data_IF_328708812062
#
_entry.id   IF_328708812062
#
_cell.length_a   1.000
_cell.length_b   1.000
_cell.length_c   1.000
_cell.angle_alpha   90.00
_cell.angle_beta   90.00
_cell.angle_gamma   90.00
#
_symmetry.space_group_name_H-M   'P 1'
#
loop_
_entity.id
_entity.type
_entity.pdbx_description
1 polymer ?
#
# COMPACT_ATOMS: atom_id res chain seq x y z
N UNK A 1 -4.11 -38.41 7.31
CA UNK A 1 -4.92 -37.66 6.81
C UNK A 1 -3.89 -36.06 5.99
N UNK A 2 -3.59 -36.30 4.55
CA UNK A 2 -2.93 -35.29 4.67
C UNK A 2 -3.48 -33.87 3.89
N UNK A 3 -3.35 -32.80 4.69
CA UNK A 3 -3.94 -31.50 4.31
C UNK A 3 -3.25 -31.11 2.97
N UNK A 4 -4.09 -31.40 2.31
CA UNK A 4 -4.14 -30.40 1.04
C UNK A 4 -4.00 -29.00 0.69
N UNK A 5 -2.29 -28.73 1.47
CA UNK A 5 -2.03 -27.07 0.95
C UNK A 5 -2.77 -26.57 0.22
N UNK A 6 -3.57 -25.61 0.39
CA UNK A 6 -4.13 -24.97 -0.15
C UNK A 6 -3.82 -24.43 -1.90
N UNK A 7 -4.12 -24.41 -3.07
CA UNK A 7 -3.63 -23.89 -4.16
C UNK A 7 -3.07 -22.55 -3.86
N UNK A 8 -2.16 -22.23 -4.04
CA UNK A 8 -1.46 -20.91 -4.38
C UNK A 8 -2.05 -20.13 -5.19
N UNK A 9 -2.84 -18.91 -5.63
CA UNK A 9 -3.02 -18.70 -6.57
C UNK A 9 -2.04 -18.22 -7.59
N UNK A 10 -2.45 -19.37 -8.66
CA UNK A 10 -1.47 -19.43 -9.82
C UNK A 10 -1.54 -18.18 -10.48
N UNK A 11 -0.50 -17.57 -10.79
CA UNK A 11 -0.56 -16.54 -11.61
C UNK A 11 -1.56 -16.22 -13.03
N UNK A 12 -2.31 -15.92 -13.06
CA UNK A 12 -3.72 -15.86 -14.32
C UNK A 12 -3.22 -16.05 -15.34
N UNK A 13 -1.81 -16.14 -16.12
CA UNK A 13 -1.24 -16.40 -17.15
C UNK A 13 -0.89 -17.82 -17.66
N UNK A 14 -0.88 -18.16 -18.71
CA UNK A 14 -0.09 -19.11 -19.03
C UNK A 14 1.25 -19.11 -18.93
N UNK A 15 1.75 -20.52 -18.47
CA UNK A 15 3.64 -20.90 -18.89
C UNK A 15 3.53 -20.55 -19.70
N UNK A 16 4.97 -19.72 -19.63
CA UNK A 16 5.82 -19.32 -21.07
C UNK A 16 6.15 -18.15 -21.38
N UNK A 17 5.48 -17.35 -20.81
CA UNK A 17 5.51 -15.60 -20.94
C UNK A 17 6.18 -15.29 -19.84
N UNK A 18 7.22 -14.05 -20.54
CA UNK A 18 8.27 -13.52 -19.43
C UNK A 18 7.80 -12.85 -18.26
N UNK A 19 7.97 -13.13 -16.77
CA UNK A 19 7.89 -12.59 -15.82
C UNK A 19 7.56 -10.98 -15.76
N UNK A 20 8.03 -10.43 -16.71
CA UNK A 20 7.88 -8.47 -16.98
C UNK A 20 6.65 -8.62 -17.93
N UNK A 21 6.29 -9.43 -18.44
CA UNK A 21 5.12 -9.48 -19.40
C UNK A 21 3.67 -9.41 -18.99
N UNK A 22 3.94 -10.47 -17.73
CA UNK A 22 2.87 -10.79 -16.65
C UNK A 22 2.86 -9.27 -15.88
N UNK A 23 3.70 -8.66 -15.20
CA UNK A 23 3.53 -8.16 -14.65
C UNK A 23 3.16 -6.79 -15.18
N UNK A 24 3.73 -6.63 -16.45
CA UNK A 24 2.56 -5.10 -16.90
C UNK A 24 1.05 -5.22 -17.22
N UNK A 25 0.58 -6.54 -17.65
CA UNK A 25 -0.75 -6.90 -17.79
C UNK A 25 -1.30 -6.77 -16.39
N UNK A 26 -0.70 -7.13 -15.40
CA UNK A 26 -0.92 -7.10 -14.05
C UNK A 26 -1.59 -5.69 -13.43
N UNK A 27 -0.28 -4.67 -13.79
CA UNK A 27 -0.35 -3.38 -13.77
C UNK A 27 -1.69 -2.76 -14.37
N UNK A 28 -1.87 -3.47 -15.66
CA UNK A 28 -2.89 -2.46 -16.51
C UNK A 28 -4.02 -2.52 -15.78
N UNK A 29 -4.41 -4.26 -15.50
CA UNK A 29 -5.74 -4.63 -14.66
C UNK A 29 -6.09 -3.55 -13.48
N UNK A 30 -5.17 -3.60 -12.73
CA UNK A 30 -5.13 -2.48 -11.61
C UNK A 30 -4.83 -1.24 -11.68
N UNK A 31 -4.59 -0.93 -12.62
CA UNK A 31 -4.86 1.20 -12.80
C UNK A 31 -6.48 0.90 -13.06
N UNK A 32 -6.93 0.10 -14.08
CA UNK A 32 -8.54 0.87 -14.12
C UNK A 32 -9.20 0.34 -12.92
N UNK A 33 -8.79 -0.70 -12.10
CA UNK A 33 -9.66 -0.98 -10.78
C UNK A 33 -9.07 0.75 -9.55
N UNK A 34 -8.00 1.00 -9.82
CA UNK A 34 -7.51 1.97 -8.48
C UNK A 34 -7.22 3.47 -8.90
N UNK A 35 -7.86 3.67 -10.33
CA UNK A 35 -8.52 4.61 -10.28
C UNK A 35 -9.19 5.20 -9.65
N UNK A 36 -10.01 4.00 -8.69
CA UNK A 36 -11.23 4.40 -7.36
C UNK A 36 -10.74 3.91 -6.29
N UNK A 37 -10.42 4.97 -5.63
CA UNK A 37 -9.80 5.06 -4.39
C UNK A 37 -10.85 4.91 -2.92
N UNK A 38 -10.43 4.39 -1.98
CA UNK A 38 -11.04 5.04 -0.76
C UNK A 38 -10.99 6.31 -0.70
N UNK A 39 -12.58 6.54 0.00
CA UNK A 39 -12.99 8.33 0.07
C UNK A 39 -13.28 8.48 1.41
N UNK A 40 -12.73 7.32 2.11
CA UNK A 40 -13.38 7.68 3.49
C UNK A 40 -13.41 6.22 3.85
N UNK A 41 -13.83 5.72 5.26
CA UNK A 41 -14.08 4.19 5.86
C UNK A 41 -15.28 3.72 5.02
N UNK A 42 -16.01 3.65 4.22
CA UNK A 42 -17.49 3.62 3.38
C UNK A 42 -17.35 4.24 1.89
N UNK A 43 -16.34 4.66 1.51
CA UNK A 43 -16.99 5.68 0.35
C UNK A 43 -15.85 5.04 -0.85
N UNK A 44 -15.80 4.87 -1.88
CA UNK A 44 -14.68 5.15 -3.21
C UNK A 44 -15.26 6.13 -3.74
N UNK A 45 -14.04 7.01 -4.46
CA UNK A 45 -13.95 8.01 -5.48
C UNK A 45 -13.16 7.62 -6.46
N UNK A 46 -13.39 8.25 -7.83
CA UNK A 46 -12.83 8.18 -8.71
C UNK A 46 -12.05 9.71 -8.56
N UNK A 47 -10.21 9.60 -8.75
CA UNK A 47 -9.59 10.49 -8.42
C UNK A 47 -9.92 11.44 -9.99
N UNK A 48 -10.08 11.30 -11.17
CA UNK A 48 -10.55 12.05 -12.63
C UNK A 48 -11.64 12.90 -12.16
N UNK A 49 -12.45 12.35 -10.86
CA UNK A 49 -14.03 13.04 -10.79
C UNK A 49 -13.29 14.42 -9.47
N UNK A 50 -12.11 13.96 -8.45
CA UNK A 50 -11.72 14.79 -7.72
C UNK A 50 -10.99 16.00 -8.53
N UNK A 51 -10.43 15.72 -9.52
CA UNK A 51 -9.27 16.78 -10.02
C UNK A 51 -10.22 18.14 -10.47
N UNK A 52 -11.71 17.89 -11.06
CA UNK A 52 -12.67 18.39 -11.24
C UNK A 52 -12.93 19.52 -10.68
N UNK A 53 -12.72 19.60 -9.75
CA UNK A 53 -13.60 20.04 -8.23
C UNK A 53 -12.28 21.29 -8.24
N UNK A 54 -13.49 22.11 -7.53
CA UNK A 54 -12.32 23.55 -7.28
C UNK A 54 -11.57 23.12 -6.17
N UNK A 55 -10.51 23.83 -5.20
CA UNK A 55 -9.25 23.51 -4.52
C UNK A 55 -10.29 23.23 -2.97
N UNK A 56 -11.14 24.33 -3.05
CA UNK A 56 -11.72 24.73 -1.99
C UNK A 56 -12.74 23.16 -1.46
N UNK A 57 -13.46 22.53 -2.42
CA UNK A 57 -14.12 21.39 -2.53
C UNK A 57 -13.30 20.39 -2.41
N UNK A 58 -11.96 20.25 -3.15
CA UNK A 58 -11.07 18.75 -2.79
C UNK A 58 -10.46 19.16 -1.73
N UNK A 59 -9.96 20.51 -0.89
CA UNK A 59 -9.86 20.41 0.59
C UNK A 59 -11.00 19.81 1.37
N UNK A 60 -12.31 20.01 1.42
CA UNK A 60 -12.98 19.77 2.08
C UNK A 60 -13.42 18.47 2.21
N UNK A 61 -13.59 18.04 0.55
CA UNK A 61 -13.92 16.20 0.71
C UNK A 61 -12.54 15.45 1.35
N UNK A 62 -11.19 15.73 1.30
CA UNK A 62 -10.36 15.24 1.34
C UNK A 62 -10.28 15.31 3.04
N UNK A 63 -10.50 16.78 3.83
CA UNK A 63 -10.57 16.27 5.08
C UNK A 63 -11.76 15.82 5.67
N UNK A 64 -12.88 15.83 5.01
CA UNK A 64 -13.85 15.41 5.82
C UNK A 64 -13.70 13.99 5.63
N UNK A 65 -13.02 12.97 4.91
CA UNK A 65 -12.57 11.78 4.30
C UNK A 65 -11.30 11.48 5.39
N UNK A 66 -10.23 12.12 5.41
CA UNK A 66 -9.43 11.66 6.67
C UNK A 66 -9.89 12.09 7.86
N UNK A 67 -10.79 12.79 8.06
CA UNK A 67 -11.50 12.60 9.85
C UNK A 67 -12.31 11.62 9.87
N UNK A 68 -13.16 11.12 8.55
CA UNK A 68 -14.02 9.95 8.74
C UNK A 68 -13.03 8.20 9.25
N UNK A 69 -12.00 8.32 8.25
CA UNK A 69 -10.98 7.82 8.44
C UNK A 69 -9.98 6.99 9.44
N UNK A 70 -9.93 8.11 10.51
CA UNK A 70 -9.07 8.65 11.22
C UNK A 70 -9.39 9.02 12.79
N UNK A 71 -10.39 9.28 12.93
CA UNK A 71 -10.78 9.85 14.36
C UNK A 71 -12.08 9.10 14.44
N UNK A 72 -12.90 9.62 16.06
CA UNK A 72 -13.82 8.72 16.42
C UNK A 72 -13.51 7.25 16.39
N UNK A 73 -14.72 6.59 16.47
CA UNK A 73 -14.82 4.95 16.09
C UNK A 73 -13.78 4.44 15.18
N UNK A 74 -13.20 5.34 13.64
CA UNK A 74 -12.44 5.11 12.99
C UNK A 74 -11.22 5.21 13.89
N UNK A 75 -10.94 5.56 14.74
CA UNK A 75 -9.48 5.78 14.88
C UNK A 75 -8.32 4.47 15.53
N UNK A 76 -9.44 3.07 15.00
CA UNK A 76 -9.23 2.10 15.76
C UNK A 76 -8.53 1.41 14.69
N UNK A 77 -9.01 2.37 12.65
CA UNK A 77 -8.09 1.77 11.88
C UNK A 77 -7.29 2.77 11.28
N UNK A 78 -6.89 4.13 11.61
CA UNK A 78 -6.31 4.91 10.76
C UNK A 78 -5.78 5.86 11.82
N UNK A 79 -6.34 5.92 12.67
CA UNK A 79 -5.96 7.18 14.00
C UNK A 79 -4.95 6.62 14.74
N UNK A 80 -4.72 5.79 15.01
CA UNK A 80 -3.82 4.76 16.20
C UNK A 80 -2.35 5.19 15.49
N UNK A 81 -2.29 4.45 14.17
CA UNK A 81 -0.94 4.76 13.76
C UNK A 81 -0.19 6.06 12.87
N UNK A 82 -1.01 6.83 12.99
CA UNK A 82 -0.98 8.20 12.82
C UNK A 82 -0.19 9.26 13.98
N UNK A 83 -0.95 8.65 15.04
CA UNK A 83 -0.20 9.25 16.07
C UNK A 83 1.16 8.32 16.32
N UNK A 84 1.37 6.76 16.35
CA UNK A 84 2.21 6.39 16.57
C UNK A 84 3.42 6.89 15.88
N UNK A 85 3.54 6.61 14.48
CA UNK A 85 4.55 6.73 13.80
C UNK A 85 4.82 8.21 13.12
N UNK A 86 3.70 9.01 13.72
CA UNK A 86 4.15 10.46 13.60
C UNK A 86 5.49 11.13 13.76
N UNK A 87 5.99 10.64 15.05
CA UNK A 87 7.41 11.05 15.24
C UNK A 87 8.46 9.92 15.26
N UNK A 88 7.80 9.09 14.49
CA UNK A 88 8.77 7.64 13.78
C UNK A 88 9.63 8.23 12.53
N UNK A 89 8.19 8.77 12.42
CA UNK A 89 8.67 9.40 10.65
C UNK A 89 9.10 10.54 10.45
N UNK A 90 9.46 11.37 11.39
CA UNK A 90 9.70 13.17 11.44
C UNK A 90 11.37 13.12 11.12
N UNK A 91 11.85 13.98 10.01
CA UNK A 91 12.82 14.11 9.49
C UNK A 91 13.37 12.91 8.88
N UNK A 92 12.52 11.92 8.68
CA UNK A 92 12.79 10.77 7.96
C UNK A 92 12.54 10.77 6.45
N UNK A 93 13.66 10.07 5.48
CA UNK A 93 13.30 9.49 4.03
C UNK A 93 12.08 8.46 3.82
N UNK A 94 10.61 8.60 3.54
CA UNK A 94 9.99 7.32 3.09
C UNK A 94 9.44 7.19 2.17
N UNK A 95 9.42 6.05 1.78
CA UNK A 95 8.75 5.96 0.45
C UNK A 95 7.45 4.76 0.81
N UNK A 96 6.07 5.45 0.23
CA UNK A 96 5.02 4.97 0.08
C UNK A 96 4.52 4.56 -1.06
N UNK A 97 4.18 3.14 -0.99
CA UNK A 97 3.67 2.25 -2.15
C UNK A 97 2.22 2.15 -2.18
N UNK A 98 1.58 2.73 -3.32
CA UNK A 98 0.16 2.75 -3.74
C UNK A 98 -0.37 3.96 -2.67
N UNK A 99 0.19 5.16 -3.25
CA UNK A 99 -0.73 6.53 -2.18
C UNK A 99 -1.96 7.13 -1.91
N UNK A 100 -2.52 6.44 -2.91
CA UNK A 100 -4.06 6.47 -2.97
C UNK A 100 -4.58 8.00 -3.25
N UNK A 101 -5.09 8.47 -2.34
CA UNK A 101 -5.78 10.02 -1.94
C UNK A 101 -4.41 10.80 -0.32
N UNK A 102 -3.43 9.95 -0.94
CA UNK A 102 -2.54 10.21 -0.17
C UNK A 102 -2.98 10.51 2.01
N UNK A 103 -3.83 10.21 2.52
CA UNK A 103 -4.03 9.84 3.67
C UNK A 103 -2.99 10.14 4.48
N UNK A 104 -1.98 8.72 4.30
CA UNK A 104 -0.93 8.62 5.66
C UNK A 104 0.19 9.51 5.71
N UNK A 105 0.85 9.58 3.53
CA UNK A 105 1.87 9.94 3.37
C UNK A 105 1.37 11.99 3.65
N UNK A 106 0.61 12.39 3.37
CA UNK A 106 0.13 13.76 3.72
C UNK A 106 0.31 14.09 5.04
N UNK A 107 -0.64 13.13 5.90
CA UNK A 107 -0.29 13.23 7.45
C UNK A 107 1.13 13.67 7.94
N UNK A 108 1.76 12.35 7.66
CA UNK A 108 3.26 12.45 7.72
C UNK A 108 4.11 13.30 7.22
N UNK A 109 3.95 13.82 6.04
CA UNK A 109 5.09 15.54 5.54
C UNK A 109 4.43 16.09 6.12
N UNK A 110 3.14 16.89 6.48
CA UNK A 110 2.46 17.96 7.41
C UNK A 110 3.46 17.47 8.79
N UNK A 111 3.93 16.38 9.51
CA UNK A 111 4.38 16.37 10.79
C UNK A 111 6.22 16.02 10.63
N UNK A 112 6.54 16.41 9.22
CA UNK A 112 7.94 16.80 8.73
C UNK A 112 8.77 15.25 8.64
N UNK A 113 8.08 14.21 7.86
CA UNK A 113 8.91 13.21 7.34
C UNK A 113 8.96 14.17 5.65
N UNK A 114 9.70 13.47 5.21
CA UNK A 114 10.54 13.61 3.50
C UNK A 114 9.81 12.27 3.40
N UNK A 115 8.77 12.78 1.92
CA UNK A 115 8.03 11.95 1.88
C UNK A 115 7.55 11.65 0.11
N UNK A 116 8.03 10.55 -0.24
CA UNK A 116 8.07 9.93 -1.71
C UNK A 116 6.38 8.90 -1.81
N UNK A 117 5.86 9.82 -2.84
CA UNK A 117 4.26 8.68 -3.31
C UNK A 117 4.86 7.87 -4.42
N UNK A 118 4.42 6.84 -4.57
CA UNK A 118 4.82 5.95 -5.81
C UNK A 118 2.94 5.53 -5.59
N UNK A 119 2.75 5.49 -6.56
CA UNK A 119 1.39 4.62 -7.62
C UNK A 119 1.33 4.50 -8.77
N UNK A 120 1.19 3.36 -9.08
CA UNK A 120 0.31 2.92 -10.72
C UNK A 120 -0.59 3.71 -11.81
N UNK A 121 -1.49 4.37 -10.48
CA UNK A 121 -2.56 5.35 -11.04
C UNK A 121 -2.18 7.18 -11.17
N UNK A 122 -1.80 7.59 -12.46
CA UNK A 122 -1.03 8.92 -12.30
C UNK A 122 -2.39 9.84 -12.15
N UNK A 123 -3.69 9.72 -11.86
CA UNK A 123 -4.60 10.25 -11.98
C UNK A 123 -4.36 10.48 -10.30
N UNK A 124 -4.27 9.66 -9.07
CA UNK A 124 -3.90 9.62 -8.13
C UNK A 124 -2.91 10.20 -7.50
N UNK A 125 -1.68 10.70 -8.16
CA UNK A 125 -0.55 11.28 -7.33
C UNK A 125 -0.88 12.51 -8.45
N UNK A 126 -1.88 13.18 -8.98
CA UNK A 126 -1.74 14.42 -9.43
C UNK A 126 -2.95 15.10 -8.41
N UNK A 127 -3.98 14.23 -8.00
CA UNK A 127 -4.72 14.83 -6.79
C UNK A 127 -3.74 14.76 -5.06
N UNK A 128 -2.95 13.97 -5.38
CA UNK A 128 -1.91 13.90 -4.20
C UNK A 128 -1.32 15.22 -4.08
N UNK A 129 -0.28 15.60 -5.18
CA UNK A 129 0.67 16.53 -5.61
C UNK A 129 -0.74 17.68 -5.54
N UNK A 130 -1.83 17.99 -5.89
CA UNK A 130 -2.40 19.12 -5.57
C UNK A 130 -2.93 19.86 -4.24
N UNK A 131 -2.99 18.65 -3.59
CA UNK A 131 -3.52 17.91 -2.12
C UNK A 131 -2.11 18.53 -1.25
N UNK A 132 -0.71 18.18 -1.76
CA UNK A 132 0.61 18.62 -1.09
C UNK A 132 0.06 20.28 -1.34
N UNK A 133 0.31 20.65 -2.55
CA UNK A 133 0.36 22.05 -3.10
C UNK A 133 -0.49 22.59 -2.33
N UNK A 134 -1.58 23.01 -2.04
CA UNK A 134 -2.66 23.61 -1.41
C UNK A 134 -2.43 23.53 -0.14
N UNK A 135 -1.43 22.45 0.25
CA UNK A 135 -1.12 22.65 2.54
C UNK A 135 -0.20 23.40 2.29
N UNK A 136 1.22 23.74 1.32
CA UNK A 136 2.23 23.93 1.62
C UNK A 136 3.50 22.82 1.68
N UNK A 137 2.93 21.61 1.47
CA UNK A 137 3.95 21.00 1.90
C UNK A 137 4.69 20.88 0.87
N UNK A 138 6.64 21.19 1.15
CA UNK A 138 7.46 21.15 0.38
C UNK A 138 8.51 19.79 0.17
N UNK A 139 8.39 19.10 1.43
CA UNK A 139 9.22 17.58 1.37
C UNK A 139 8.28 16.42 1.17
N UNK A 140 7.72 16.66 -0.38
CA UNK A 140 7.15 15.71 -0.47
C UNK A 140 7.72 15.50 -2.34
N UNK A 141 7.92 14.06 -2.66
CA UNK A 141 8.44 13.77 -4.08
C UNK A 141 7.07 13.19 -4.91
N UNK A 142 7.56 12.59 -5.96
CA UNK A 142 5.93 11.80 -6.40
C UNK A 142 7.11 10.50 -7.52
N UNK A 143 6.46 9.56 -7.83
CA UNK A 143 7.11 8.62 -8.68
C UNK A 143 5.99 7.99 -9.50
N UNK A 144 5.39 8.38 -10.38
CA UNK A 144 4.77 7.15 -11.41
C UNK A 144 5.46 6.16 -12.02
N UNK A 145 4.91 5.11 -11.40
CA UNK A 145 4.88 3.40 -11.23
C UNK A 145 4.79 3.37 -12.18
N UNK A 146 5.39 3.11 -13.36
CA UNK A 146 4.19 2.43 -15.28
C UNK A 146 4.83 1.01 -14.84
N UNK A 147 6.32 0.88 -15.16
CA UNK A 147 6.46 -0.42 -14.57
C UNK A 147 7.39 -0.47 -13.52
N UNK A 148 8.27 -1.62 -12.94
CA UNK A 148 9.45 -1.55 -11.61
C UNK A 148 10.56 -0.68 -12.14
N UNK A 149 11.04 -0.51 -13.48
CA UNK A 149 12.13 0.57 -13.88
C UNK A 149 11.90 1.57 -13.27
N UNK A 150 10.82 2.49 -13.00
CA UNK A 150 10.34 3.72 -12.78
C UNK A 150 10.55 3.23 -11.25
N UNK A 151 10.96 2.69 -10.67
CA UNK A 151 11.71 2.87 -9.35
C UNK A 151 13.29 3.02 -9.48
N UNK A 152 14.05 2.55 -10.48
CA UNK A 152 15.32 2.72 -10.51
C UNK A 152 15.83 4.09 -10.77
N UNK A 153 15.17 5.34 -10.52
CA UNK A 153 14.89 6.54 -10.51
C UNK A 153 14.78 7.57 -9.15
N UNK A 154 14.60 6.37 -7.98
CA UNK A 154 14.49 6.84 -6.75
C UNK A 154 15.78 6.73 -6.32
N UNK A 155 16.10 7.33 -4.85
CA UNK A 155 17.26 6.92 -4.12
C UNK A 155 17.09 5.92 -3.16
N UNK A 156 18.48 5.10 -3.11
CA UNK A 156 18.20 4.23 -2.14
C UNK A 156 18.70 4.20 -0.77
N UNK A 157 18.22 5.27 -0.19
CA UNK A 157 18.56 5.23 1.17
C UNK A 157 16.91 5.92 1.58
N UNK A 158 16.28 5.28 1.88
CA UNK A 158 14.77 5.46 2.36
C UNK A 158 14.89 5.07 3.59
N UNK A 159 14.25 5.58 5.07
CA UNK A 159 14.31 4.84 6.03
C UNK A 159 13.18 3.82 6.39
N UNK A 160 12.34 3.85 5.43
CA UNK A 160 11.26 3.14 5.45
C UNK A 160 10.76 3.00 3.77
N UNK A 161 9.91 1.87 3.49
CA UNK A 161 8.89 1.37 2.27
C UNK A 161 7.85 1.33 3.23
N UNK A 162 7.05 1.64 2.87
CA UNK A 162 5.64 1.96 3.63
C UNK A 162 4.58 1.50 2.67
N UNK A 163 4.25 0.43 2.98
CA UNK A 163 2.51 -0.06 2.03
C UNK A 163 1.21 -0.32 2.53
N UNK A 164 0.48 0.66 2.39
CA UNK A 164 -1.01 0.71 3.26
C UNK A 164 -2.10 -0.22 2.46
N UNK A 165 -2.07 -1.64 2.42
CA UNK A 165 -2.94 -2.34 2.08
C UNK A 165 -2.68 -2.33 0.01
N UNK A 166 -1.78 -1.90 -0.27
CA UNK A 166 -1.15 -2.15 -1.34
C UNK A 166 -0.63 -3.57 -2.12
N UNK A 167 -0.04 -3.32 -1.63
CA UNK A 167 0.89 -5.53 -1.87
C UNK A 167 0.03 -6.51 -1.87
N UNK A 168 -1.26 -6.19 -1.23
CA UNK A 168 -1.89 -7.54 -0.94
C UNK A 168 -3.31 -7.78 -2.13
N UNK A 169 -3.11 -6.52 -3.00
CA UNK A 169 -3.88 -6.10 -4.15
C UNK A 169 -2.98 -6.85 -5.22
N UNK A 170 -2.09 -8.03 -5.57
CA UNK A 170 -1.54 -8.50 -6.31
C UNK A 170 -1.38 -9.93 -6.32
N UNK A 171 -1.13 -10.62 -7.29
CA UNK A 171 -0.69 -12.02 -7.09
C UNK A 171 0.79 -12.01 -5.96
N UNK A 172 1.05 -13.43 -5.68
CA UNK A 172 1.94 -12.95 -4.50
C UNK A 172 3.57 -13.42 -5.61
N UNK A 173 3.27 -14.04 -6.62
CA UNK A 173 4.45 -13.70 -7.49
C UNK A 173 4.62 -11.96 -8.25
N UNK A 174 3.84 -11.41 -8.10
CA UNK A 174 4.16 -9.68 -8.65
C UNK A 174 4.05 -9.29 -7.58
N UNK A 175 3.75 -9.38 -6.04
CA UNK A 175 4.38 -9.01 -4.98
C UNK A 175 5.69 -9.57 -4.52
N UNK A 176 5.94 -10.17 -4.66
CA UNK A 176 7.92 -10.62 -4.89
C UNK A 176 8.52 -10.03 -5.64
N UNK A 177 8.06 -9.88 -7.34
CA UNK A 177 8.60 -8.85 -7.62
C UNK A 177 9.17 -7.23 -7.60
N UNK A 178 7.94 -6.67 -6.96
CA UNK A 178 7.71 -5.19 -6.20
C UNK A 178 8.79 -5.18 -5.55
N UNK A 179 8.16 -5.69 -4.49
CA UNK A 179 8.78 -6.31 -3.18
C UNK A 179 10.53 -6.22 -3.01
N UNK A 180 11.25 -7.22 -4.37
CA UNK A 180 12.61 -7.15 -4.69
C UNK A 180 13.03 -5.60 -5.07
N UNK A 181 12.11 -4.98 -5.88
CA UNK A 181 12.74 -3.83 -6.68
C UNK A 181 12.44 -2.54 -5.84
N UNK A 182 11.47 -2.76 -4.63
CA UNK A 182 11.60 -1.43 -3.51
C UNK A 182 12.41 -1.99 -2.49
N UNK A 183 13.40 -2.60 -2.14
CA UNK A 183 14.24 -3.99 -1.40
C UNK A 183 15.64 -2.73 -1.85
N UNK A 184 15.68 -2.22 -2.89
CA UNK A 184 17.15 -1.72 -3.33
C UNK A 184 17.15 -0.60 -2.76
N UNK A 185 16.14 0.06 -2.63
CA UNK A 185 15.71 1.55 -2.24
C UNK A 185 15.48 1.21 -0.24
N UNK A 186 15.80 0.28 0.46
CA UNK A 186 15.63 0.61 1.61
C UNK A 186 17.20 -0.69 2.20
N UNK A 187 17.97 0.55 2.74
CA UNK A 187 19.32 -0.09 3.53
C UNK A 187 19.05 -0.86 4.62
N UNK A 188 20.00 -1.43 4.95
CA UNK A 188 20.15 -1.96 6.41
C UNK A 188 19.64 -1.03 7.31
N UNK A 189 19.69 -1.73 8.41
CA UNK A 189 18.29 -0.59 9.33
C UNK A 189 16.92 0.23 9.05
N UNK A 190 16.84 0.17 7.70
CA UNK A 190 15.72 0.58 7.40
C UNK A 190 14.14 -0.33 7.60
N UNK A 191 13.18 0.69 7.52
CA UNK A 191 12.32 -0.19 8.03
C UNK A 191 11.00 -0.81 6.81
N UNK A 192 10.94 -1.91 7.10
CA UNK A 192 9.55 -2.58 5.98
C UNK A 192 8.41 -2.41 6.79
N UNK A 193 7.39 -1.55 6.14
CA UNK A 193 5.97 -1.26 7.21
C UNK A 193 4.66 -1.59 6.58
N UNK A 194 3.97 -2.33 6.58
CA UNK A 194 2.86 -2.71 5.64
C UNK A 194 1.39 -3.21 6.11
N UNK A 195 0.46 -2.75 6.22
CA UNK A 195 -0.89 -3.13 6.36
C UNK A 195 -1.05 -4.11 5.27
N UNK A 196 -1.60 -5.12 5.85
CA UNK A 196 -2.16 -6.25 5.13
C UNK A 196 -3.84 -6.86 5.73
N UNK A 197 -4.12 -7.35 5.24
CA UNK A 197 -5.48 -8.21 5.81
C UNK A 197 -4.87 -9.87 6.50
N UNK A 198 -5.32 -10.38 7.85
CA UNK A 198 -4.83 -11.48 8.17
C UNK A 198 -5.39 -12.67 7.31
N UNK A 199 -5.02 -13.64 7.55
CA UNK A 199 -5.12 -15.11 7.39
C UNK A 199 -6.40 -15.46 8.15
N UNK A 200 -6.40 -14.58 9.40
CA UNK A 200 -7.37 -15.30 10.22
C UNK A 200 -8.85 -14.78 9.43
N UNK A 201 -9.03 -13.33 8.35
CA UNK A 201 -10.33 -12.88 7.85
C UNK A 201 -10.41 -13.86 6.60
N UNK A 202 -8.99 -14.20 5.71
CA UNK A 202 -9.18 -15.04 5.12
C UNK A 202 -10.01 -16.34 5.22
N UNK A 203 -9.83 -16.85 6.62
CA UNK A 203 -10.28 -18.36 6.77
C UNK A 203 -11.74 -17.83 7.23
N UNK A 204 -12.05 -17.02 7.74
CA UNK A 204 -13.42 -16.46 8.58
C UNK A 204 -14.46 -16.10 6.85
N UNK A 205 -13.63 -15.74 5.42
CA UNK A 205 -14.52 -15.32 4.63
C UNK A 205 -14.73 -16.80 3.48
N UNK A 206 -14.14 -17.90 4.05
CA UNK A 206 -14.10 -19.40 3.02
C UNK A 206 -13.00 -19.74 2.32
N UNK A 207 -11.89 -19.15 2.94
CA UNK A 207 -10.55 -19.52 2.44
C UNK A 207 -10.60 -19.19 0.82
N UNK A 208 -11.03 -18.35 0.04
CA UNK A 208 -11.54 -18.50 -1.09
C UNK A 208 -9.91 -18.08 -1.60
N UNK A 209 -9.79 -18.49 -3.05
CA UNK A 209 -8.80 -17.99 -4.67
C UNK A 209 -8.60 -16.67 -4.08
N UNK A 210 -7.76 -16.19 -4.40
CA UNK A 210 -7.35 -14.11 -4.41
C UNK A 210 -8.13 -13.67 -5.06
N UNK A 211 -8.82 -14.12 -6.55
CA UNK A 211 -9.50 -13.72 -7.50
C UNK A 211 -10.51 -13.30 -7.06
N UNK A 212 -11.21 -14.34 -5.99
CA UNK A 212 -12.75 -14.52 -6.03
C UNK A 212 -12.72 -13.56 -4.65
N UNK A 213 -11.71 -13.97 -3.96
CA UNK A 213 -11.61 -13.00 -2.05
C UNK A 213 -11.65 -11.44 -2.50
N UNK A 214 -10.62 -11.10 -3.56
CA UNK A 214 -10.54 -9.59 -3.98
C UNK A 214 -11.88 -9.07 -4.74
N UNK A 215 -12.76 -9.68 -5.46
CA UNK A 215 -13.98 -9.64 -5.90
C UNK A 215 -15.13 -9.39 -4.64
N UNK A 216 -14.69 -10.05 -3.66
CA UNK A 216 -15.88 -10.19 -2.48
C UNK A 216 -15.63 -8.85 -1.36
N UNK A 217 -14.06 -8.51 -1.20
CA UNK A 217 -13.32 -7.51 -0.54
C UNK A 217 -13.03 -6.17 -1.32
N UNK A 218 -12.60 -5.48 -0.51
CA UNK A 218 -11.34 -4.56 -1.26
C UNK A 218 -12.12 -3.85 -2.35
N UNK A 219 -13.70 -3.25 -2.44
CA UNK A 219 -14.14 -2.61 -3.18
C UNK A 219 -14.05 -3.78 -4.62
N UNK A 220 -13.89 -4.72 -5.05
CA UNK A 220 -14.17 -6.06 -6.14
C UNK A 220 -12.37 -5.60 -6.69
N UNK A 221 -11.43 -5.54 -6.03
CA UNK A 221 -10.11 -5.93 -6.48
C UNK A 221 -9.99 -7.30 -7.36
N UNK A 222 -9.16 -6.87 -8.42
CA UNK A 222 -8.91 -8.05 -9.42
C UNK A 222 -8.16 -9.07 -8.40
N UNK A 223 -7.45 -9.26 -7.16
CA UNK A 223 -6.83 -9.98 -6.64
C UNK A 223 -6.67 -9.29 -4.77
N UNK A 224 -6.64 -10.10 -4.23
CA UNK A 224 -6.68 -10.05 -2.83
C UNK A 224 -5.93 -11.13 -1.94
N UNK A 225 -4.74 -11.03 -1.43
CA UNK A 225 -3.91 -11.73 -0.47
C UNK A 225 -3.84 -11.34 0.53
N UNK A 226 -3.85 -12.26 1.47
CA UNK A 226 -3.65 -12.13 2.67
C UNK A 226 -2.03 -12.36 3.41
N UNK A 227 -1.56 -11.61 4.28
CA UNK A 227 -0.18 -11.83 4.51
C UNK A 227 -0.13 -12.35 6.06
N UNK A 228 0.92 -12.68 6.08
CA UNK A 228 1.76 -12.90 7.48
C UNK A 228 3.13 -13.05 7.71
N UNK A 229 4.06 -12.90 9.07
CA UNK A 229 5.14 -12.81 8.53
C UNK A 229 5.86 -13.92 8.00
N UNK A 230 5.40 -14.84 7.82
CA UNK A 230 6.11 -15.74 6.94
C UNK A 230 6.04 -15.59 5.21
N UNK A 231 5.09 -15.20 5.00
CA UNK A 231 4.47 -14.95 3.69
C UNK A 231 5.47 -13.85 3.19
N UNK A 232 5.89 -12.97 4.34
CA UNK A 232 6.37 -11.47 3.93
C UNK A 232 7.59 -11.90 4.38
N UNK A 233 8.14 -12.50 4.78
CA UNK A 233 9.74 -13.00 4.70
C UNK A 233 10.10 -13.58 3.40
N UNK A 234 9.33 -14.56 3.02
CA UNK A 234 9.61 -15.34 1.60
C UNK A 234 9.34 -14.34 0.36
N UNK A 235 8.59 -13.67 0.58
CA UNK A 235 8.97 -12.54 -0.86
C UNK A 235 10.01 -11.36 -0.34
N UNK A 236 10.79 -10.79 0.82
CA UNK A 236 11.45 -10.16 0.97
C UNK A 236 12.88 -10.70 0.96
N UNK A 237 12.85 -12.85 1.28
CA UNK A 237 14.35 -13.05 0.66
C UNK A 237 15.03 -12.83 -0.60
N UNK A 238 16.56 -12.62 -0.37
CA UNK A 238 17.15 -13.06 0.78
C UNK A 238 17.21 -11.96 2.15
N UNK A 239 16.94 -10.78 1.99
CA UNK A 239 16.81 -9.73 2.94
C UNK A 239 16.30 -10.30 4.21
N UNK A 240 17.15 -9.94 5.36
CA UNK A 240 16.87 -10.42 6.69
C UNK A 240 16.04 -9.00 6.80
N UNK A 241 14.98 -9.70 8.34
CA UNK A 241 13.92 -8.80 8.84
C UNK A 241 13.69 -9.32 9.96
N UNK A 242 14.18 -8.31 11.45
CA UNK A 242 13.45 -8.84 12.43
C UNK A 242 12.42 -7.93 12.59
N UNK A 243 11.31 -8.62 13.16
CA UNK A 243 10.41 -8.23 13.93
C UNK A 243 10.36 -7.09 15.08
N UNK A 244 10.01 -5.85 14.79
CA UNK A 244 9.64 -4.45 15.57
C UNK A 244 8.34 -4.17 16.46
N UNK A 245 7.23 -4.89 15.40
CA UNK A 245 5.98 -4.71 16.01
C UNK A 245 5.10 -4.90 15.51
N UNK A 246 4.34 -6.14 15.89
CA UNK A 246 2.96 -6.54 14.81
C UNK A 246 1.97 -6.46 15.67
N UNK A 247 0.56 -5.94 15.02
CA UNK A 247 -0.67 -5.89 15.66
C UNK A 247 -1.69 -6.09 14.55
N UNK A 248 -2.75 -7.64 15.17
CA UNK A 248 -4.04 -7.50 14.38
C UNK A 248 -4.67 -6.09 15.14
N UNK A 249 -5.75 -5.58 14.41
CA UNK A 249 -6.13 -4.69 15.07
C UNK A 249 -7.74 -4.53 14.43
N UNK A 250 -8.82 -3.54 15.06
CA UNK A 250 -10.03 -3.58 14.37
C UNK A 250 -10.84 -4.69 13.92
N UNK A 251 -11.21 -5.39 14.97
CA UNK A 251 -12.23 -6.61 14.70
C UNK A 251 -11.20 -7.68 14.20
N UNK A 252 -9.65 -7.88 14.26
CA UNK A 252 -8.66 -8.60 12.86
C UNK A 252 -8.87 -8.74 11.54
N UNK A 253 -9.90 -7.39 11.37
CA UNK A 253 -9.98 -6.99 9.91
C UNK A 253 -9.02 -7.05 9.17
N UNK A 254 -7.58 -6.45 9.80
CA UNK A 254 -6.38 -5.91 9.37
C UNK A 254 -4.88 -6.59 10.40
N UNK A 255 -3.98 -6.79 9.65
CA UNK A 255 -2.47 -6.80 10.42
C UNK A 255 -1.63 -5.92 10.12
N UNK A 256 -1.23 -5.39 11.13
CA UNK A 256 0.20 -4.01 10.84
C UNK A 256 1.78 -5.02 11.02
N UNK A 257 2.39 -4.94 9.92
CA UNK A 257 3.83 -5.16 10.57
C UNK A 257 5.03 -4.14 10.26
N UNK A 258 5.64 -4.25 11.45
CA UNK A 258 6.69 -3.19 11.35
C UNK A 258 8.22 -3.78 11.45
N UNK A 259 8.65 -3.72 10.87
CA UNK A 259 9.95 -4.87 10.38
C UNK A 259 11.37 -4.44 10.21
N UNK A 260 12.45 -4.55 10.86
CA UNK A 260 13.88 -3.84 10.30
C UNK A 260 14.92 -4.70 9.76
N UNK A 261 15.24 -4.10 8.43
CA UNK A 261 16.31 -5.10 8.01
C UNK A 261 17.50 -4.88 8.71
N UNK A 262 18.07 -6.15 8.63
CA UNK A 262 19.25 -6.17 9.33
C UNK A 262 20.13 -6.66 8.28
N UNK A 263 19.92 -7.96 7.05
CA UNK A 263 20.80 -7.98 5.71
C UNK A 263 20.54 -7.64 4.38
#
# INVERSE_FOLDING_TARGET
>A
MILRMGRQARWPFPPGVGADQHLGETFRILRTKWGEVPGGEQTRVHSEHLLKLSDQDLLRLWSAALADSATGDAYSVRGWYHTLYGDVFRGKKVLELGSGLGFDGITFAANGADWTFVDIVQTNLEVVRRLCKLKGLTNVHFCYMEDLRSLATLPENYAAIYGQGSLINLPIEATRLEAQALLKHLPVGGRWIELAYPKRRWIHDGRMPADKWGRKTDGGAPWVEWHDLKKIRDFLAPAQFDVVFTLDFHKYDFNWFDLIRRA
#
